data_IF_868693340455
#
_entry.id   IF_868693340455
#
_cell.length_a   1.000
_cell.length_b   1.000
_cell.length_c   1.000
_cell.angle_alpha   90.00
_cell.angle_beta   90.00
_cell.angle_gamma   90.00
#
_symmetry.space_group_name_H-M   'P 1'
#
loop_
_entity.id
_entity.type
_entity.pdbx_description
1 polymer ?
#
# COMPACT_ATOMS: atom_id res chain seq x y z
N UNK A 1 -22.71 -33.85 21.70
CA UNK A 1 -22.92 -32.94 21.12
C UNK A 1 -23.57 -31.42 21.13
N UNK A 2 -23.41 -30.79 21.49
CA UNK A 2 -23.82 -29.43 21.68
C UNK A 2 -24.66 -29.18 20.27
N UNK A 3 -25.57 -28.47 20.44
CA UNK A 3 -26.73 -27.56 19.14
C UNK A 3 -27.12 -26.87 19.60
N UNK A 4 -26.98 -25.49 19.05
CA UNK A 4 -27.48 -24.13 18.23
C UNK A 4 -28.14 -24.04 17.60
N UNK A 5 -29.34 -23.56 17.52
CA UNK A 5 -30.84 -23.74 17.01
C UNK A 5 -30.77 -21.72 16.58
N UNK A 6 -30.35 -21.45 15.74
CA UNK A 6 -30.63 -20.08 15.24
C UNK A 6 -31.91 -19.83 14.69
N UNK A 7 -32.47 -18.54 15.10
CA UNK A 7 -33.62 -18.49 14.98
C UNK A 7 -33.37 -17.55 13.25
N UNK A 8 -34.52 -17.73 11.97
CA UNK A 8 -33.93 -16.67 11.36
C UNK A 8 -34.06 -15.42 11.10
N UNK A 9 -34.24 -14.88 12.16
CA UNK A 9 -34.63 -13.72 12.45
C UNK A 9 -32.91 -12.98 12.95
N UNK A 10 -31.92 -13.86 13.28
CA UNK A 10 -30.52 -13.52 13.61
C UNK A 10 -29.86 -14.35 12.88
N UNK A 11 -29.82 -14.46 11.63
CA UNK A 11 -29.41 -14.87 10.42
C UNK A 11 -28.13 -13.82 10.40
N UNK A 12 -28.36 -12.28 10.44
CA UNK A 12 -27.11 -11.50 10.11
C UNK A 12 -25.86 -11.87 11.49
N UNK A 13 -26.24 -12.50 12.47
CA UNK A 13 -25.04 -12.78 13.36
C UNK A 13 -24.25 -14.00 12.81
N UNK A 14 -24.61 -14.43 11.56
CA UNK A 14 -23.50 -16.08 11.20
C UNK A 14 -23.19 -15.13 10.19
N UNK A 15 -21.36 -15.45 10.33
CA UNK A 15 -20.98 -15.77 8.71
C UNK A 15 -19.74 -16.51 8.87
N UNK A 16 -19.57 -16.87 7.37
CA UNK A 16 -18.77 -17.31 7.12
C UNK A 16 -17.27 -17.25 7.47
N UNK A 17 -16.95 -18.38 8.15
CA UNK A 17 -15.84 -18.63 9.03
C UNK A 17 -14.62 -18.22 7.56
N UNK A 18 -13.47 -17.60 7.33
CA UNK A 18 -12.76 -17.48 6.11
C UNK A 18 -11.09 -17.66 7.29
N UNK A 19 -10.39 -19.08 6.49
CA UNK A 19 -9.02 -19.07 7.14
C UNK A 19 -8.13 -19.19 6.38
N UNK A 20 -6.39 -19.50 6.41
CA UNK A 20 -5.75 -20.06 5.15
C UNK A 20 -6.10 -21.66 5.14
N UNK A 21 -5.48 -22.19 4.28
CA UNK A 21 -5.63 -23.41 4.17
C UNK A 21 -4.64 -23.90 5.11
N UNK A 22 -4.91 -25.04 5.48
CA UNK A 22 -4.19 -25.53 6.73
C UNK A 22 -4.53 -25.79 7.79
N UNK A 23 -5.93 -24.43 8.23
CA UNK A 23 -5.60 -23.73 9.79
C UNK A 23 -6.99 -24.34 10.01
N UNK A 24 -7.24 -25.10 11.39
CA UNK A 24 -8.32 -25.68 12.20
C UNK A 24 -8.94 -24.69 12.67
N UNK A 25 -10.24 -24.15 12.97
CA UNK A 25 -10.47 -22.93 13.62
C UNK A 25 -10.84 -23.94 15.44
N UNK A 26 -10.54 -23.28 16.50
CA UNK A 26 -10.86 -23.52 17.67
C UNK A 26 -12.44 -23.65 17.50
N UNK A 27 -12.94 -24.49 18.62
CA UNK A 27 -14.34 -24.22 18.01
C UNK A 27 -14.79 -24.17 19.59
N UNK A 28 -15.42 -23.50 19.80
CA UNK A 28 -16.13 -23.41 21.46
C UNK A 28 -17.03 -23.79 22.19
N UNK A 29 -17.70 -24.29 23.04
CA UNK A 29 -18.13 -24.51 23.31
C UNK A 29 -19.01 -24.05 24.33
N UNK A 30 -20.58 -24.52 23.90
CA UNK A 30 -21.80 -23.03 24.65
C UNK A 30 -21.65 -23.34 26.16
N UNK A 31 -21.97 -21.73 26.59
CA UNK A 31 -22.11 -21.50 27.44
C UNK A 31 -20.97 -21.24 28.24
N UNK A 32 -19.77 -21.46 27.63
CA UNK A 32 -18.21 -21.15 28.17
C UNK A 32 -17.79 -19.57 28.03
N UNK A 33 -17.12 -19.16 28.46
CA UNK A 33 -16.56 -17.41 28.43
C UNK A 33 -15.32 -17.65 27.58
N UNK A 34 -14.94 -18.77 26.83
CA UNK A 34 -13.81 -18.81 25.85
C UNK A 34 -14.53 -17.73 24.72
N UNK A 35 -15.33 -17.97 24.43
CA UNK A 35 -15.52 -17.48 22.50
C UNK A 35 -15.19 -15.68 23.08
N UNK A 36 -15.92 -15.13 24.19
CA UNK A 36 -16.42 -13.91 24.62
C UNK A 36 -14.88 -13.17 25.40
N UNK A 37 -14.11 -14.11 26.07
CA UNK A 37 -12.61 -13.76 26.47
C UNK A 37 -11.89 -13.15 25.45
N UNK A 38 -12.06 -14.33 24.19
CA UNK A 38 -11.12 -14.39 22.78
C UNK A 38 -11.71 -12.94 21.80
N UNK A 39 -12.87 -12.71 22.04
CA UNK A 39 -13.69 -11.67 21.27
C UNK A 39 -12.98 -10.14 21.98
N UNK A 40 -13.30 -10.38 23.39
CA UNK A 40 -12.79 -9.00 24.30
C UNK A 40 -11.33 -8.81 23.78
N UNK A 41 -10.40 -10.05 23.88
CA UNK A 41 -8.64 -9.37 23.37
C UNK A 41 -8.49 -9.23 22.17
N UNK A 42 -9.07 -9.56 21.31
CA UNK A 42 -9.18 -9.27 19.43
C UNK A 42 -9.68 -7.78 19.78
N UNK A 43 -10.81 -7.38 20.55
CA UNK A 43 -11.00 -6.35 20.44
C UNK A 43 -10.12 -5.35 20.93
N UNK A 44 -9.53 -5.61 21.93
CA UNK A 44 -8.58 -4.32 22.74
C UNK A 44 -7.54 -4.32 21.85
N UNK A 45 -6.74 -5.50 20.98
CA UNK A 45 -5.86 -5.64 19.87
C UNK A 45 -5.93 -4.77 18.53
N UNK A 46 -7.42 -4.50 18.53
CA UNK A 46 -7.79 -3.64 16.90
C UNK A 46 -7.75 -2.35 17.28
N UNK A 47 -8.21 -1.95 19.05
CA UNK A 47 -8.59 -0.59 19.63
C UNK A 47 -6.93 -0.05 19.92
N UNK A 48 -6.05 -0.74 20.02
CA UNK A 48 -4.37 -0.47 20.21
C UNK A 48 -4.39 -0.07 18.45
N UNK A 49 -4.31 -0.85 17.90
CA UNK A 49 -3.71 -0.54 16.46
C UNK A 49 -4.44 0.18 15.62
N UNK A 50 -5.94 0.57 15.74
CA UNK A 50 -6.25 2.34 15.47
C UNK A 50 -5.92 3.41 15.97
N UNK A 51 -5.24 3.15 17.49
CA UNK A 51 -4.66 4.48 17.74
C UNK A 51 -3.72 4.56 17.65
N UNK A 52 -2.59 3.78 17.18
CA UNK A 52 -1.31 3.63 16.62
C UNK A 52 -1.70 4.29 15.13
N UNK A 53 -2.15 3.86 14.61
CA UNK A 53 -2.94 4.51 12.98
C UNK A 53 -3.17 5.94 13.08
N UNK A 54 -3.73 5.71 13.64
CA UNK A 54 -4.57 7.62 13.88
C UNK A 54 -3.66 8.54 14.74
N UNK A 55 -2.84 7.94 15.80
CA UNK A 55 -1.16 8.61 15.96
C UNK A 55 -0.30 8.92 15.05
N UNK A 56 -0.24 8.07 14.03
CA UNK A 56 0.68 8.50 12.97
C UNK A 56 0.25 9.21 12.01
N UNK A 57 -1.41 8.86 11.69
CA UNK A 57 -2.30 10.09 10.85
C UNK A 57 -1.86 11.59 11.12
N UNK A 58 -2.25 11.95 12.78
CA UNK A 58 -2.47 13.02 13.24
C UNK A 58 -0.75 13.89 13.00
N UNK A 59 0.39 12.60 13.16
CA UNK A 59 1.66 13.54 13.09
C UNK A 59 1.87 13.65 11.59
N UNK A 60 1.00 13.40 11.03
CA UNK A 60 1.71 13.37 9.23
C UNK A 60 0.66 14.75 9.42
N UNK A 61 -0.64 15.17 9.72
CA UNK A 61 -1.30 16.14 9.20
C UNK A 61 -0.93 17.40 10.06
N UNK A 62 0.01 17.31 11.19
CA UNK A 62 0.32 18.65 11.90
C UNK A 62 1.26 18.74 10.97
N UNK A 63 2.23 18.14 10.24
CA UNK A 63 3.94 18.51 10.02
C UNK A 63 3.33 18.95 8.08
N UNK A 64 4.12 20.09 8.25
CA UNK A 64 4.21 20.21 6.98
C UNK A 64 5.36 20.08 6.19
N UNK A 65 4.74 18.67 4.95
CA UNK A 65 5.85 18.17 4.31
C UNK A 65 6.65 18.81 3.16
N UNK A 66 7.46 18.31 1.97
CA UNK A 66 8.19 18.42 1.01
C UNK A 66 6.99 18.75 -0.12
N UNK A 67 6.81 19.76 -0.68
CA UNK A 67 5.94 20.37 -2.00
C UNK A 67 6.56 19.89 -3.22
N UNK A 68 6.79 18.94 -3.63
CA UNK A 68 7.65 18.42 -4.83
C UNK A 68 6.94 19.78 -6.64
N UNK A 69 7.84 20.11 -6.82
CA UNK A 69 7.88 21.13 -8.32
C UNK A 69 7.06 20.45 -9.06
N UNK A 70 6.26 21.27 -10.25
CA UNK A 70 5.66 20.82 -11.19
C UNK A 70 6.61 19.92 -12.53
N UNK A 71 5.92 19.16 -12.55
CA UNK A 71 6.51 18.31 -13.83
C UNK A 71 7.46 19.20 -14.65
N UNK A 72 8.81 18.40 -15.11
CA UNK A 72 9.55 19.39 -15.56
C UNK A 72 9.62 18.38 -17.33
N UNK A 73 10.40 19.20 -17.86
CA UNK A 73 10.56 18.73 -19.65
C UNK A 73 10.88 17.09 -19.34
N UNK A 74 11.98 16.75 -18.47
CA UNK A 74 12.47 15.65 -18.62
C UNK A 74 11.43 14.66 -17.96
N UNK A 75 10.45 15.18 -17.08
CA UNK A 75 9.20 14.51 -16.39
C UNK A 75 8.56 13.99 -17.80
N UNK A 76 8.04 14.67 -18.60
CA UNK A 76 7.42 14.74 -19.55
C UNK A 76 8.30 13.85 -20.89
N UNK A 77 9.59 13.86 -20.98
CA UNK A 77 10.30 13.00 -21.83
C UNK A 77 10.45 11.84 -21.70
N UNK A 78 10.39 11.66 -20.07
CA UNK A 78 10.48 10.12 -19.02
C UNK A 78 8.83 9.68 -19.65
N UNK A 79 7.84 10.19 -19.36
CA UNK A 79 6.66 9.66 -19.31
C UNK A 79 6.39 9.18 -20.96
N UNK A 80 6.74 10.08 -21.66
CA UNK A 80 6.59 9.81 -23.18
C UNK A 80 7.68 8.52 -23.60
N UNK A 81 8.31 7.84 -22.99
CA UNK A 81 9.66 7.09 -22.98
C UNK A 81 8.95 5.59 -22.58
N UNK A 82 7.53 5.64 -21.99
CA UNK A 82 6.87 4.51 -21.84
C UNK A 82 6.08 3.81 -22.96
N UNK A 83 6.56 2.58 -23.08
CA UNK A 83 6.30 1.46 -24.55
C UNK A 83 5.15 1.22 -24.94
N UNK A 84 3.86 1.41 -23.65
CA UNK A 84 2.57 1.26 -23.52
C UNK A 84 1.88 2.53 -23.12
N UNK A 85 0.69 2.00 -23.56
CA UNK A 85 -0.47 3.10 -23.25
C UNK A 85 -1.02 2.65 -22.30
N UNK A 86 -1.46 3.89 -20.93
CA UNK A 86 -1.84 3.85 -20.18
C UNK A 86 -3.49 3.43 -20.01
N UNK A 87 -3.53 2.38 -19.21
CA UNK A 87 -5.58 2.99 -19.13
C UNK A 87 -5.82 4.22 -17.97
N UNK A 88 -7.04 4.46 -17.96
CA UNK A 88 -7.92 5.43 -17.28
C UNK A 88 -7.40 5.22 -16.36
N UNK A 89 -7.52 4.14 -14.88
CA UNK A 89 -6.92 3.99 -14.08
C UNK A 89 -5.98 4.40 -13.61
N UNK A 90 -4.93 3.64 -14.08
CA UNK A 90 -3.06 4.09 -14.42
C UNK A 90 -2.96 5.68 -14.27
N UNK A 91 -3.52 6.45 -15.11
CA UNK A 91 -3.40 8.02 -15.21
C UNK A 91 -3.95 8.61 -14.51
N UNK A 92 -5.34 8.04 -13.89
CA UNK A 92 -5.57 8.49 -12.22
C UNK A 92 -4.69 8.16 -11.26
N UNK A 93 -3.81 7.09 -11.01
CA UNK A 93 -3.56 6.55 -10.04
C UNK A 93 -2.04 7.77 -9.99
N UNK A 94 -1.71 7.79 -11.35
CA UNK A 94 -0.45 8.87 -11.85
C UNK A 94 -0.55 10.42 -11.30
N UNK A 95 -1.48 11.01 -11.66
CA UNK A 95 -2.31 12.33 -11.42
C UNK A 95 -2.54 12.17 -9.55
N UNK A 96 -3.30 11.56 -9.17
CA UNK A 96 -3.42 11.61 -8.02
C UNK A 96 -1.90 11.40 -7.15
N UNK A 97 -1.01 10.41 -7.40
CA UNK A 97 0.12 10.57 -6.70
C UNK A 97 0.65 11.53 -6.70
N UNK A 98 1.34 11.99 -8.14
CA UNK A 98 2.00 13.50 -8.63
C UNK A 98 1.34 14.67 -7.34
N UNK A 99 -0.24 14.76 -7.34
CA UNK A 99 -1.29 16.21 -6.81
C UNK A 99 -0.57 15.77 -5.59
N UNK A 100 -0.55 14.47 -4.53
CA UNK A 100 -0.35 14.36 -3.52
C UNK A 100 1.51 14.65 -3.15
N UNK A 101 2.20 14.36 -4.04
CA UNK A 101 3.65 14.86 -4.00
C UNK A 101 3.67 16.53 -3.63
N UNK A 102 3.20 17.06 -4.68
CA UNK A 102 2.70 18.66 -5.15
C UNK A 102 2.58 19.31 -3.86
N UNK A 103 1.48 18.30 -3.19
CA UNK A 103 0.84 19.21 -1.54
C UNK A 103 1.80 19.45 -0.56
N UNK A 104 1.67 19.83 0.31
CA UNK A 104 2.35 20.89 1.37
C UNK A 104 2.12 19.88 2.74
N UNK A 105 1.47 18.20 2.35
CA UNK A 105 0.77 17.23 3.43
C UNK A 105 2.15 16.49 2.72
N UNK A 106 1.78 15.60 3.58
CA UNK A 106 3.04 14.51 4.05
C UNK A 106 2.12 13.43 3.00
N UNK A 107 2.09 13.01 2.19
CA UNK A 107 1.68 12.01 1.24
C UNK A 107 1.57 10.73 1.85
N UNK A 108 1.04 9.71 1.90
CA UNK A 108 0.37 8.48 2.49
C UNK A 108 -0.31 7.60 1.43
N UNK A 109 0.01 7.52 0.69
CA UNK A 109 -1.02 6.84 -0.69
C UNK A 109 -0.65 5.38 -0.49
N UNK A 110 -1.77 4.59 -0.99
CA UNK A 110 -1.85 3.07 -1.19
C UNK A 110 -2.34 2.81 -2.71
N UNK A 111 -1.22 2.59 -3.35
CA UNK A 111 -2.41 1.79 -4.82
C UNK A 111 -2.31 0.91 -5.23
N UNK A 112 -3.64 -0.02 -4.95
CA UNK A 112 -4.01 -1.13 -5.36
C UNK A 112 -3.99 -1.50 -6.84
N UNK A 113 -4.01 -2.67 -6.88
CA UNK A 113 -4.23 -3.70 -8.34
C UNK A 113 -3.59 -4.84 -8.61
N UNK A 114 -4.12 -5.50 -9.48
CA UNK A 114 -3.62 -6.65 -9.71
C UNK A 114 -1.95 -6.26 -10.61
N UNK A 115 -1.82 -8.14 -10.55
CA UNK A 115 -0.05 -8.42 -10.75
C UNK A 115 -0.15 -7.99 -12.21
N UNK A 116 0.63 -7.01 -12.60
CA UNK A 116 1.07 -6.64 -14.47
C UNK A 116 0.20 -5.33 -14.69
N UNK A 117 -0.71 -4.80 -13.86
CA UNK A 117 -1.52 -3.49 -13.95
C UNK A 117 -0.61 -2.54 -14.01
N UNK A 118 0.66 -2.37 -13.74
CA UNK A 118 1.68 -1.50 -14.29
C UNK A 118 1.78 -0.40 -12.66
N UNK A 119 1.22 -1.23 -11.51
CA UNK A 119 1.88 -0.26 -10.52
C UNK A 119 4.10 0.47 -10.09
N UNK A 120 4.22 -0.51 -11.19
CA UNK A 120 5.64 -0.30 -10.85
C UNK A 120 6.04 1.24 -11.71
N UNK A 121 5.16 1.51 -12.28
CA UNK A 121 5.63 2.63 -13.51
C UNK A 121 4.58 4.04 -12.92
N UNK A 122 3.87 3.72 -12.05
CA UNK A 122 3.05 4.71 -11.28
C UNK A 122 4.24 4.65 -10.05
N UNK A 123 5.00 4.07 -9.41
CA UNK A 123 6.01 3.99 -8.56
C UNK A 123 7.69 4.64 -9.22
N UNK A 124 7.63 4.45 -10.65
CA UNK A 124 8.95 4.86 -11.22
C UNK A 124 8.81 6.56 -11.39
N UNK A 125 7.73 6.85 -11.57
CA UNK A 125 7.34 8.04 -12.15
C UNK A 125 7.47 8.90 -11.21
N UNK A 126 6.89 8.72 -9.69
CA UNK A 126 6.94 9.42 -8.39
C UNK A 126 8.32 9.08 -8.20
N UNK A 127 9.01 8.66 -8.30
CA UNK A 127 10.56 8.23 -7.67
C UNK A 127 11.41 9.35 -9.03
N UNK A 128 10.76 9.58 -9.93
CA UNK A 128 11.48 10.60 -11.43
C UNK A 128 11.57 11.91 -10.52
N UNK A 129 10.16 12.05 -10.48
CA UNK A 129 10.05 13.14 -10.32
C UNK A 129 10.84 14.12 -8.63
N UNK A 130 10.58 13.07 -7.92
CA UNK A 130 11.55 13.44 -6.55
C UNK A 130 13.11 13.40 -6.64
N UNK A 131 13.20 12.45 -7.86
CA UNK A 131 15.10 12.77 -8.14
C UNK A 131 15.12 14.05 -8.95
N UNK A 132 14.41 14.70 -9.83
CA UNK A 132 14.51 16.00 -10.42
C UNK A 132 14.36 16.94 -9.48
N UNK A 133 13.62 17.04 -8.54
CA UNK A 133 13.99 17.65 -7.05
C UNK A 133 14.54 17.61 -5.96
N UNK A 134 16.35 16.73 -6.79
CA UNK A 134 16.86 16.80 -5.56
C UNK A 134 16.98 15.95 -4.37
N UNK A 135 15.97 15.23 -4.43
CA UNK A 135 15.49 14.23 -3.10
C UNK A 135 16.17 12.97 -3.40
N UNK A 136 16.45 12.05 -2.75
CA UNK A 136 16.49 10.65 -2.34
C UNK A 136 15.45 9.81 -3.03
N UNK A 137 15.26 8.85 -3.32
CA UNK A 137 14.34 7.75 -3.01
C UNK A 137 14.89 6.28 -2.95
N UNK A 138 13.99 5.94 -1.63
CA UNK A 138 14.35 4.30 -1.17
C UNK A 138 12.63 3.75 -1.88
N UNK A 139 13.01 2.78 -2.09
CA UNK A 139 12.35 1.38 -2.54
C UNK A 139 12.34 0.52 -2.11
N UNK A 140 11.69 -0.06 -0.89
CA UNK A 140 11.48 -1.36 0.01
C UNK A 140 11.29 -2.38 -0.79
N UNK A 141 11.32 -3.65 -1.07
CA UNK A 141 11.42 -4.97 -1.07
C UNK A 141 11.13 -6.34 0.16
N UNK A 142 9.99 -6.96 -0.02
CA UNK A 142 10.09 -7.57 1.08
C UNK A 142 11.04 -8.90 1.00
N UNK A 143 11.28 -9.48 -0.39
CA UNK A 143 12.54 -10.09 -0.60
C UNK A 143 13.67 -9.65 -1.42
N UNK A 144 14.84 -10.61 -1.27
CA UNK A 144 15.96 -10.07 -2.53
C UNK A 144 15.39 -10.40 -3.69
N UNK A 145 15.14 -11.18 -4.09
CA UNK A 145 14.46 -11.52 -5.70
C UNK A 145 13.80 -10.19 -6.26
N UNK A 146 12.93 -9.45 -5.18
CA UNK A 146 11.97 -8.57 -5.50
C UNK A 146 12.73 -7.47 -5.70
N UNK A 147 13.97 -6.93 -5.21
CA UNK A 147 14.52 -6.23 -4.87
C UNK A 147 15.30 -5.87 -6.20
N UNK A 148 15.99 -7.17 -6.36
CA UNK A 148 16.83 -7.14 -7.77
C UNK A 148 15.92 -7.08 -8.74
N UNK A 149 14.83 -7.95 -8.93
CA UNK A 149 14.03 -7.33 -9.91
C UNK A 149 13.47 -5.82 -10.18
N UNK A 150 13.06 -4.97 -9.28
CA UNK A 150 13.07 -3.45 -9.49
C UNK A 150 14.08 -3.17 -9.67
N UNK A 151 15.52 -3.22 -9.19
CA UNK A 151 16.42 -3.07 -9.52
C UNK A 151 16.92 -2.46 -10.97
N UNK A 152 16.43 -3.94 -11.56
CA UNK A 152 17.08 -4.02 -13.39
C UNK A 152 15.79 -3.15 -13.81
N UNK A 153 14.66 -3.17 -13.53
CA UNK A 153 13.58 -2.44 -14.07
C UNK A 153 14.15 -1.14 -13.95
N UNK A 154 13.90 -0.41 -12.93
CA UNK A 154 14.38 0.97 -12.74
C UNK A 154 15.86 1.40 -13.63
N UNK A 155 16.74 0.42 -13.59
CA UNK A 155 18.21 0.88 -14.32
C UNK A 155 17.77 0.72 -15.76
N UNK A 156 16.75 0.29 -16.52
CA UNK A 156 16.68 -0.04 -17.77
C UNK A 156 15.65 1.21 -18.23
N UNK A 157 14.57 1.25 -16.92
CA UNK A 157 13.65 2.63 -17.44
C UNK A 157 14.17 4.27 -16.99
N UNK A 158 15.82 4.17 -16.46
CA UNK A 158 16.39 5.17 -16.26
C UNK A 158 17.61 5.63 -16.66
N UNK A 159 17.69 4.50 -17.88
CA UNK A 159 19.14 4.45 -18.65
C UNK A 159 19.13 5.83 -19.40
N UNK A 160 18.16 6.76 -20.13
CA UNK A 160 18.82 7.82 -20.78
C UNK A 160 18.76 8.72 -19.28
N UNK A 161 18.90 8.98 -18.49
CA UNK A 161 19.00 9.99 -17.71
C UNK A 161 20.19 9.82 -16.94
N UNK A 162 20.40 11.24 -16.00
CA UNK A 162 22.18 10.74 -15.16
C UNK A 162 21.71 10.79 -13.81
N UNK A 163 20.89 9.05 -13.84
CA UNK A 163 20.55 8.81 -12.11
C UNK A 163 21.57 7.69 -11.95
N UNK A 164 21.59 7.93 -10.34
CA UNK A 164 22.80 6.74 -9.45
C UNK A 164 21.62 5.87 -9.28
N UNK A 165 21.86 4.24 -9.43
CA UNK A 165 21.04 3.41 -8.84
C UNK A 165 21.84 2.56 -8.21
N UNK A 166 21.26 2.01 -6.81
CA UNK A 166 21.96 0.97 -5.77
C UNK A 166 21.47 0.02 -5.42
N UNK A 167 21.71 -1.10 -5.30
CA UNK A 167 21.33 -2.13 -4.63
C UNK A 167 21.46 -2.20 -3.23
N UNK A 168 20.89 -2.43 -2.68
CA UNK A 168 21.33 -2.78 -1.27
C UNK A 168 20.68 -3.98 -0.96
N UNK A 169 21.53 -5.26 -0.93
CA UNK A 169 20.76 -6.60 -0.72
C UNK A 169 21.64 -7.70 0.37
#
# INVERSE_FOLDING_TARGET
EDKLFVPISSLNKIERYISEPGVVPDIFRLGRRGFRKRREKIKKEIEKFAGELLEIQAKRATNIGYSFTKDTIWQEEFEEGFPYNETKDQLKAIIDVKEDMESASVMDRIVCGDVGYGKTEVAMRAAFKAVMDGKQVVILAPTTVLATQHFGRFKERFQNFPLELELLS
#
